data_IF_743284513867
#
_entry.id   IF_743284513867
#
_cell.length_a   1.000
_cell.length_b   1.000
_cell.length_c   1.000
_cell.angle_alpha   90.00
_cell.angle_beta   90.00
_cell.angle_gamma   90.00
#
_symmetry.space_group_name_H-M   'P 1'
#
loop_
_entity.id
_entity.type
_entity.pdbx_description
1 polymer ?
#
# COMPACT_ATOMS: atom_id res chain seq x y z
N UNK A 1 5.43 -26.71 9.88
CA UNK A 1 4.58 -25.74 8.87
C UNK A 1 5.51 -24.15 8.69
N UNK A 2 5.29 -24.15 7.59
CA UNK A 2 5.85 -22.98 6.53
C UNK A 2 5.49 -21.91 7.69
N UNK A 3 6.19 -20.56 7.25
CA UNK A 3 6.04 -19.49 7.63
C UNK A 3 4.94 -18.91 7.10
N UNK A 4 3.65 -18.30 8.20
CA UNK A 4 2.57 -17.59 7.14
C UNK A 4 2.97 -16.77 6.24
N UNK A 5 2.53 -16.83 4.97
CA UNK A 5 3.15 -16.03 3.63
C UNK A 5 2.86 -14.40 4.49
N UNK A 6 3.98 -13.69 4.00
CA UNK A 6 3.85 -12.17 3.79
C UNK A 6 4.20 -11.91 2.70
N UNK A 7 3.94 -10.33 3.14
CA UNK A 7 4.16 -9.30 1.36
C UNK A 7 4.54 -8.17 2.12
N UNK A 8 4.92 -7.36 1.96
CA UNK A 8 4.80 -5.71 1.98
C UNK A 8 5.04 -4.73 0.60
N UNK A 9 4.39 -3.51 0.89
CA UNK A 9 4.19 -2.81 -0.46
C UNK A 9 4.66 -1.35 0.10
N UNK A 10 5.67 -0.62 -0.65
CA UNK A 10 6.27 0.83 -0.47
C UNK A 10 5.32 1.31 -1.18
N UNK A 11 4.69 2.31 -0.74
CA UNK A 11 3.93 3.66 -1.27
C UNK A 11 4.70 4.56 -1.08
N UNK A 12 5.69 5.55 -2.82
CA UNK A 12 5.68 6.45 -2.82
C UNK A 12 5.25 7.47 -3.55
N UNK A 13 5.69 8.58 -3.07
CA UNK A 13 4.57 9.92 -3.34
C UNK A 13 4.32 9.99 -4.96
N UNK A 14 3.31 10.27 -5.54
CA UNK A 14 3.25 10.72 -6.78
C UNK A 14 3.49 11.96 -6.89
N UNK A 15 3.77 12.57 -8.41
CA UNK A 15 4.01 13.90 -8.51
C UNK A 15 3.48 14.88 -7.64
N UNK A 16 3.69 16.02 -6.98
CA UNK A 16 2.56 16.91 -6.48
C UNK A 16 2.06 15.79 -4.67
N UNK A 17 2.12 14.86 -5.20
CA UNK A 17 1.69 14.34 -3.76
C UNK A 17 2.32 14.17 -2.46
N UNK A 18 2.29 13.19 -1.10
CA UNK A 18 3.01 13.95 -0.32
C UNK A 18 2.99 12.21 0.76
N UNK A 19 1.87 11.44 0.25
CA UNK A 19 1.72 10.50 1.01
C UNK A 19 2.64 8.94 0.14
N UNK A 20 3.22 8.81 1.71
CA UNK A 20 4.02 7.84 1.68
C UNK A 20 3.59 7.04 2.38
N UNK A 21 4.20 5.56 2.87
CA UNK A 21 4.67 4.91 3.63
C UNK A 21 4.81 3.55 3.25
N UNK A 22 4.05 2.18 4.08
CA UNK A 22 4.42 1.04 3.68
C UNK A 22 3.20 0.40 4.54
N UNK A 23 2.79 -0.79 3.45
CA UNK A 23 2.04 -1.31 4.00
C UNK A 23 2.76 -3.06 4.03
N UNK A 24 1.79 -4.15 4.92
CA UNK A 24 2.16 -5.35 5.11
C UNK A 24 1.35 -6.17 4.89
N UNK A 25 1.30 -7.38 4.24
CA UNK A 25 0.08 -8.11 3.90
C UNK A 25 0.53 -9.28 4.61
N UNK A 26 -0.06 -10.22 5.70
CA UNK A 26 0.42 -11.17 6.40
C UNK A 26 -0.67 -11.91 6.39
N UNK A 27 -1.20 -13.57 6.35
CA UNK A 27 -1.81 -14.35 6.71
C UNK A 27 -1.91 -14.46 8.14
N UNK A 28 -2.83 -14.50 8.73
CA UNK A 28 -3.47 -14.51 10.53
C UNK A 28 -4.72 -15.56 10.14
N UNK A 29 -4.70 -16.68 10.70
CA UNK A 29 -5.87 -17.78 11.12
C UNK A 29 -6.61 -17.92 9.69
N UNK A 30 -5.91 -17.69 8.69
CA UNK A 30 -6.73 -18.57 7.70
C UNK A 30 -6.91 -16.86 6.53
N UNK A 31 -6.79 -16.04 7.17
CA UNK A 31 -7.49 -14.68 6.29
C UNK A 31 -6.38 -13.43 6.42
N UNK A 32 -6.19 -12.86 5.44
CA UNK A 32 -5.54 -11.89 5.13
C UNK A 32 -5.21 -10.67 6.18
N UNK A 33 -4.45 -10.33 6.43
CA UNK A 33 -4.16 -9.26 7.50
C UNK A 33 -3.44 -7.93 6.81
N UNK A 34 -3.90 -6.64 6.38
CA UNK A 34 -3.57 -5.51 5.84
C UNK A 34 -3.08 -4.92 6.92
N UNK A 35 -2.06 -4.59 7.05
CA UNK A 35 -1.70 -3.03 8.03
C UNK A 35 -0.73 -2.13 7.64
N UNK A 36 -0.70 -0.99 7.12
CA UNK A 36 -0.10 -0.15 7.14
C UNK A 36 0.19 1.05 8.11
N UNK A 37 1.89 1.77 8.18
CA UNK A 37 1.87 2.77 8.51
C UNK A 37 2.10 4.14 7.01
N UNK A 38 1.08 4.83 7.17
CA UNK A 38 1.24 5.77 6.39
C UNK A 38 1.64 7.20 7.00
N UNK A 39 2.29 8.50 6.48
CA UNK A 39 2.28 9.74 6.47
C UNK A 39 1.69 10.85 5.26
N UNK A 40 1.30 12.00 5.69
CA UNK A 40 1.29 12.90 4.31
C UNK A 40 -0.50 13.01 4.21
N UNK A 41 -1.16 12.11 5.10
CA UNK A 41 -2.77 11.82 4.34
C UNK A 41 -3.21 13.16 5.65
N UNK A 42 -4.12 13.79 4.79
CA UNK A 42 -4.81 14.57 5.12
C UNK A 42 -5.86 14.50 6.52
N UNK A 43 -6.15 15.14 7.19
CA UNK A 43 -6.43 14.49 8.79
C UNK A 43 -7.96 14.75 8.44
N UNK A 44 -8.94 14.11 9.14
CA UNK A 44 -10.15 14.05 8.79
C UNK A 44 -10.79 13.66 7.51
N UNK A 45 -10.24 12.91 6.31
CA UNK A 45 -10.77 13.27 5.28
C UNK A 45 -10.97 11.20 5.47
N UNK A 46 -11.90 10.72 4.20
CA UNK A 46 -12.15 9.62 3.22
C UNK A 46 -10.28 9.37 2.41
N UNK A 47 -10.08 8.40 2.12
CA UNK A 47 -9.14 7.94 1.06
C UNK A 47 -9.17 6.81 0.66
N UNK A 48 -9.55 6.47 -0.90
CA UNK A 48 -9.34 5.09 -1.43
C UNK A 48 -7.77 4.66 -0.96
N UNK A 49 -8.10 3.06 -0.82
CA UNK A 49 -7.06 1.90 -0.83
C UNK A 49 -8.04 0.94 -2.02
N UNK A 50 -6.42 0.45 -3.04
CA UNK A 50 -6.91 -0.27 -4.00
C UNK A 50 -5.67 -0.89 -4.22
N UNK A 51 -6.20 -2.57 -4.73
CA UNK A 51 -4.71 -2.99 -5.38
C UNK A 51 -4.78 -3.09 -7.00
N UNK A 52 -3.44 -2.90 -7.11
CA UNK A 52 -3.54 -2.41 -9.05
C UNK A 52 -3.24 -4.15 -9.54
N UNK A 53 -3.13 -4.73 -10.76
CA UNK A 53 -2.99 -5.38 -11.30
C UNK A 53 -1.56 -5.37 -11.48
N UNK A 54 -1.11 -4.56 -12.19
CA UNK A 54 0.52 -4.30 -12.07
C UNK A 54 1.30 -3.85 -10.91
N UNK A 55 2.76 -3.77 -10.90
CA UNK A 55 3.44 -3.28 -9.96
C UNK A 55 4.41 -1.85 -10.39
N UNK A 56 4.01 -1.51 -11.49
CA UNK A 56 4.67 -0.21 -12.06
C UNK A 56 4.27 0.93 -11.72
N UNK A 57 4.97 1.58 -10.15
CA UNK A 57 4.37 2.87 -10.39
C UNK A 57 5.48 3.90 -10.68
N UNK A 58 5.52 3.66 -11.84
CA UNK A 58 6.80 4.66 -12.73
C UNK A 58 6.12 5.61 -12.72
N UNK A 59 4.87 5.78 -13.35
CA UNK A 59 4.19 6.88 -13.97
C UNK A 59 4.25 7.99 -12.98
N UNK A 60 4.21 9.45 -13.01
CA UNK A 60 4.05 10.38 -12.38
C UNK A 60 2.94 10.73 -11.08
N UNK A 61 1.70 10.67 -11.77
CA UNK A 61 0.28 9.98 -11.64
C UNK A 61 -0.09 8.74 -10.96
N UNK A 62 0.78 7.96 -10.93
CA UNK A 62 0.65 6.56 -10.49
C UNK A 62 -0.47 5.34 -11.34
N UNK A 63 -0.68 6.10 -12.82
CA UNK A 63 -1.89 5.71 -13.56
C UNK A 63 -1.07 3.93 -14.48
N UNK A 64 0.39 4.14 -14.16
CA UNK A 64 1.01 2.79 -14.65
C UNK A 64 0.55 1.30 -13.97
N UNK A 65 0.45 1.20 -12.47
CA UNK A 65 -0.05 0.75 -11.43
C UNK A 65 -0.98 -0.30 -12.46
#
# INVERSE_FOLDING_TARGET
MPAPASASAELKPTQGNEVKGTVTFKVVDGALRVSGQLSGLKPNTEHGFHIHEKGDCSAPDGSSA
#
